data_IF_183397254481
#
_entry.id   IF_183397254481
#
_cell.length_a   1.000
_cell.length_b   1.000
_cell.length_c   1.000
_cell.angle_alpha   90.00
_cell.angle_beta   90.00
_cell.angle_gamma   90.00
#
_symmetry.space_group_name_H-M   'P 1'
#
loop_
_entity.id
_entity.type
_entity.pdbx_description
1 polymer ?
#
# COMPACT_ATOMS: atom_id res chain seq x y z
N UNK A 1 14.08 2.35 47.01
CA UNK A 1 15.00 1.58 46.80
C UNK A 1 14.65 0.22 46.62
N UNK A 2 14.11 0.55 44.88
CA UNK A 2 13.57 -1.04 44.24
C UNK A 2 13.97 -1.06 42.95
N UNK A 3 15.17 -2.24 43.25
CA UNK A 3 16.27 -2.49 42.14
C UNK A 3 15.90 -4.05 41.80
N UNK A 4 15.78 -3.40 40.42
CA UNK A 4 15.93 -4.90 38.92
C UNK A 4 15.77 -6.55 39.47
N UNK A 5 14.65 -6.47 38.87
CA UNK A 5 13.94 -8.16 38.91
C UNK A 5 13.51 -8.55 37.43
N UNK A 6 14.45 -8.32 36.25
CA UNK A 6 14.71 -8.61 35.32
C UNK A 6 12.93 -8.87 34.51
N UNK A 7 13.00 -7.66 33.54
CA UNK A 7 12.58 -7.85 32.43
C UNK A 7 12.24 -8.77 31.48
N UNK A 8 13.80 -9.58 31.29
CA UNK A 8 13.98 -10.57 31.09
C UNK A 8 13.33 -11.99 31.10
N UNK A 9 13.13 -11.82 32.29
CA UNK A 9 12.86 -13.36 32.90
C UNK A 9 11.14 -13.81 31.89
N UNK A 10 10.38 -12.95 31.74
CA UNK A 10 9.02 -12.78 30.68
C UNK A 10 9.19 -13.08 29.26
N UNK A 11 10.29 -12.71 28.68
CA UNK A 11 10.48 -12.76 27.05
C UNK A 11 10.63 -14.06 27.14
N UNK A 12 11.23 -14.86 27.62
CA UNK A 12 11.34 -16.56 27.31
C UNK A 12 9.78 -17.25 27.33
N UNK A 13 9.19 -16.86 27.93
CA UNK A 13 7.94 -17.39 27.97
C UNK A 13 7.07 -16.99 26.91
N UNK A 14 7.08 -15.78 26.69
CA UNK A 14 6.22 -14.78 25.65
C UNK A 14 6.79 -15.11 24.35
N UNK A 15 8.13 -15.57 24.05
CA UNK A 15 8.39 -16.21 23.05
C UNK A 15 8.25 -17.41 22.90
N UNK A 16 8.44 -17.93 23.73
CA UNK A 16 8.05 -19.61 23.92
C UNK A 16 6.42 -19.91 23.21
N UNK A 17 5.98 -19.08 23.61
CA UNK A 17 4.19 -19.01 24.03
C UNK A 17 3.77 -18.50 22.50
N UNK A 18 4.31 -17.82 21.55
CA UNK A 18 4.59 -16.61 20.37
C UNK A 18 5.28 -17.94 19.29
N UNK A 19 6.25 -18.83 19.56
CA UNK A 19 6.81 -19.37 18.77
C UNK A 19 5.99 -20.91 18.62
N UNK A 20 5.06 -21.13 19.77
CA UNK A 20 4.29 -22.53 19.29
C UNK A 20 2.80 -22.25 18.88
N UNK A 21 2.39 -20.23 18.78
CA UNK A 21 1.71 -20.03 18.33
C UNK A 21 2.11 -19.67 16.74
N UNK A 22 2.81 -19.56 16.62
CA UNK A 22 3.67 -19.27 14.89
C UNK A 22 4.46 -20.56 14.54
N UNK A 23 4.33 -21.60 14.72
CA UNK A 23 4.40 -22.90 14.29
C UNK A 23 3.30 -23.74 13.78
N UNK A 24 2.55 -23.16 15.12
CA UNK A 24 0.83 -24.06 14.43
C UNK A 24 0.24 -23.42 13.21
N UNK A 25 0.70 -21.61 13.07
CA UNK A 25 0.11 -21.04 12.03
C UNK A 25 1.12 -21.10 11.18
N UNK A 26 2.08 -21.75 10.76
CA UNK A 26 3.09 -21.34 10.10
C UNK A 26 2.69 -21.43 8.31
N UNK A 27 1.97 -22.09 8.17
CA UNK A 27 1.40 -21.83 6.72
C UNK A 27 0.38 -20.91 6.49
N UNK A 28 -0.39 -20.22 7.38
CA UNK A 28 -1.21 -18.64 7.78
C UNK A 28 -0.31 -17.60 7.88
N UNK A 29 0.63 -17.49 8.17
CA UNK A 29 1.66 -16.56 8.61
C UNK A 29 2.32 -16.56 7.12
N UNK A 30 2.80 -17.93 6.21
CA UNK A 30 3.14 -17.83 5.09
C UNK A 30 2.79 -16.55 3.90
N UNK A 31 1.74 -17.33 3.46
CA UNK A 31 0.88 -16.40 3.11
C UNK A 31 0.43 -14.68 3.52
N UNK A 32 0.92 -14.78 4.52
CA UNK A 32 0.26 -13.06 5.10
C UNK A 32 1.50 -12.57 4.95
N UNK A 33 2.86 -13.30 5.31
CA UNK A 33 4.11 -12.72 5.27
C UNK A 33 4.55 -12.25 3.11
N UNK A 34 4.35 -13.40 2.87
CA UNK A 34 4.44 -12.99 1.04
C UNK A 34 3.07 -12.01 0.57
N UNK A 35 2.29 -11.68 1.46
CA UNK A 35 1.04 -10.58 0.67
C UNK A 35 1.44 -9.13 1.45
N UNK A 36 2.76 -9.18 2.26
CA UNK A 36 3.27 -7.96 3.29
C UNK A 36 4.59 -7.93 2.26
N UNK A 37 5.18 -8.82 2.22
CA UNK A 37 6.42 -8.48 1.23
C UNK A 37 6.32 -7.82 -0.11
N UNK A 38 5.15 -8.16 -0.81
CA UNK A 38 4.97 -8.02 -2.15
C UNK A 38 4.73 -6.10 -1.99
N UNK A 39 3.33 -5.93 -0.54
CA UNK A 39 3.64 -4.52 -0.26
C UNK A 39 4.61 -3.49 -0.17
N UNK A 40 5.74 -4.05 0.89
CA UNK A 40 6.92 -4.12 0.97
C UNK A 40 7.27 -2.92 -0.63
N UNK A 41 7.77 -4.57 -1.02
CA UNK A 41 7.89 -4.28 -2.58
C UNK A 41 7.96 -3.25 -3.41
N UNK A 42 6.69 -3.19 -3.43
CA UNK A 42 6.04 -2.11 -3.92
C UNK A 42 6.12 -0.42 -4.06
N UNK A 43 6.36 -0.38 -2.52
CA UNK A 43 6.68 0.85 -1.87
C UNK A 43 7.99 1.39 -2.17
N UNK A 44 8.95 0.64 -1.91
CA UNK A 44 10.57 1.03 -2.13
C UNK A 44 10.77 0.56 -3.71
N UNK A 45 10.02 -0.06 -5.15
CA UNK A 45 10.61 -0.41 -6.22
C UNK A 45 10.87 1.75 -6.73
N UNK A 46 10.16 2.68 -5.87
CA UNK A 46 10.66 3.68 -6.87
C UNK A 46 12.55 4.28 -6.74
N UNK A 47 12.76 3.48 -5.15
CA UNK A 47 14.62 3.15 -4.85
C UNK A 47 15.30 2.43 -6.08
N UNK A 48 14.45 1.15 -6.10
CA UNK A 48 15.72 0.27 -6.21
C UNK A 48 15.81 -0.24 -7.75
N UNK A 49 14.50 0.36 -8.26
CA UNK A 49 14.20 0.46 -10.04
C UNK A 49 14.03 1.83 -10.78
N UNK A 50 14.71 2.05 -11.86
CA UNK A 50 14.40 3.19 -13.06
C UNK A 50 12.78 3.32 -13.54
N UNK A 51 12.25 4.15 -12.91
CA UNK A 51 10.95 4.08 -13.63
C UNK A 51 10.74 5.87 -14.35
N UNK A 52 9.72 5.61 -15.08
CA UNK A 52 9.46 6.72 -16.19
C UNK A 52 8.94 8.20 -15.33
N UNK A 53 8.12 7.75 -14.12
CA UNK A 53 7.76 8.52 -12.46
C UNK A 53 8.19 8.36 -11.59
N UNK A 54 9.11 8.82 -10.83
CA UNK A 54 9.66 7.90 -9.68
C UNK A 54 9.27 9.35 -8.36
N UNK A 55 8.47 8.38 -7.23
CA UNK A 55 8.78 9.40 -6.34
C UNK A 55 9.75 8.57 -5.05
N UNK A 56 10.77 9.60 -5.13
CA UNK A 56 11.84 9.20 -3.74
C UNK A 56 11.02 9.74 -2.61
N UNK A 57 11.29 8.98 -1.84
CA UNK A 57 10.71 8.98 -0.21
C UNK A 57 10.60 9.96 0.62
N UNK A 58 11.56 10.87 -0.10
CA UNK A 58 11.13 12.44 0.52
C UNK A 58 10.03 13.21 -0.33
N UNK A 59 9.87 12.94 -1.87
CA UNK A 59 8.72 13.81 -2.24
C UNK A 59 7.63 13.34 -2.07
N UNK A 60 7.22 11.43 -1.48
CA UNK A 60 6.22 10.63 -1.05
C UNK A 60 5.95 11.35 0.75
N UNK A 61 6.90 11.57 1.27
CA UNK A 61 6.63 12.27 2.44
C UNK A 61 5.69 13.46 2.62
N UNK A 62 6.24 14.32 1.80
CA UNK A 62 5.98 15.72 1.74
C UNK A 62 4.35 15.90 0.94
N UNK A 63 4.27 14.93 -0.09
CA UNK A 63 2.91 15.10 -0.63
C UNK A 63 2.13 14.43 0.09
N UNK A 64 2.46 13.30 0.96
CA UNK A 64 1.31 12.37 1.70
C UNK A 64 0.94 12.79 2.99
N UNK A 65 2.05 13.96 3.49
CA UNK A 65 1.82 14.27 5.25
C UNK A 65 1.85 16.15 5.18
N UNK A 66 0.01 16.09 5.11
CA UNK A 66 -0.01 17.08 5.28
C UNK A 66 0.43 18.19 6.74
N UNK A 67 0.42 17.27 7.98
CA UNK A 67 0.99 17.33 9.25
C UNK A 67 1.12 16.01 9.84
N UNK A 68 2.45 17.01 10.84
CA UNK A 68 3.20 15.87 11.02
C UNK A 68 2.88 14.84 11.86
N UNK A 69 1.50 15.13 12.88
CA UNK A 69 0.65 13.90 13.70
C UNK A 69 -0.22 13.34 12.66
N UNK A 70 -0.55 13.29 11.38
CA UNK A 70 -1.32 12.36 10.84
C UNK A 70 0.11 11.89 9.31
N UNK A 71 0.55 10.81 10.02
CA UNK A 71 1.70 10.16 9.30
C UNK A 71 1.48 8.74 8.95
N UNK A 72 0.31 7.97 9.12
CA UNK A 72 -0.44 7.01 9.51
C UNK A 72 -1.26 6.48 8.21
N UNK A 73 -0.55 5.47 7.16
CA UNK A 73 -1.15 5.50 6.04
C UNK A 73 -1.75 3.95 6.04
N UNK A 74 -2.87 3.79 5.17
CA UNK A 74 -3.48 2.97 5.03
C UNK A 74 -3.17 2.64 3.73
N UNK A 75 -2.52 1.38 3.38
CA UNK A 75 -2.03 0.57 1.83
C UNK A 75 -2.63 -0.30 1.49
N UNK A 76 -3.13 -0.44 0.32
CA UNK A 76 -3.69 -1.19 -0.69
C UNK A 76 -3.02 -1.56 -1.56
N UNK A 77 -3.29 -3.01 -2.16
CA UNK A 77 -2.64 -3.34 -3.52
C UNK A 77 -3.91 -4.36 -4.37
N UNK A 78 -3.97 -4.09 -5.51
CA UNK A 78 -4.52 -4.40 -6.89
C UNK A 78 -3.31 -5.81 -7.50
N UNK A 79 -4.46 -7.18 -7.28
CA UNK A 79 -3.71 -8.25 -7.79
C UNK A 79 -3.47 -9.04 -6.75
N UNK A 80 -4.63 -9.43 -6.16
CA UNK A 80 -4.36 -11.01 -5.17
C UNK A 80 -5.00 -12.44 -6.00
N UNK A 81 -4.18 -12.01 -7.32
CA UNK A 81 -4.41 -13.74 -8.02
C UNK A 81 -4.12 -14.64 -7.73
N UNK A 82 -4.53 -15.88 -7.37
CA UNK A 82 -3.73 -16.66 -7.15
C UNK A 82 -2.20 -17.29 -8.13
N UNK A 83 -0.88 -17.43 -7.25
CA UNK A 83 0.06 -17.29 -7.70
C UNK A 83 0.40 -18.16 -9.33
N UNK A 84 -1.20 -19.21 -9.49
CA UNK A 84 -1.10 -19.67 -10.71
C UNK A 84 -1.49 -18.81 -12.27
N UNK A 85 -2.21 -18.15 -11.55
CA UNK A 85 -3.29 -17.32 -12.79
C UNK A 85 -2.53 -15.55 -13.20
N UNK A 86 -1.42 -15.35 -12.19
CA UNK A 86 -0.67 -13.79 -12.40
C UNK A 86 -0.27 -13.67 -14.50
N UNK A 87 -0.07 -15.25 -15.10
CA UNK A 87 0.07 -15.28 -16.53
C UNK A 87 -1.16 -14.86 -17.64
N UNK A 88 -2.05 -14.83 -17.09
CA UNK A 88 -3.34 -15.14 -17.64
C UNK A 88 -4.81 -14.18 -17.86
N UNK A 89 -4.14 -12.81 -17.01
CA UNK A 89 -4.53 -12.02 -16.55
C UNK A 89 -3.92 -10.50 -17.01
N UNK A 90 -4.45 -10.05 -18.72
CA UNK A 90 -3.97 -8.64 -19.11
C UNK A 90 -5.19 -7.42 -18.33
N UNK A 91 -4.68 -6.86 -17.37
CA UNK A 91 -5.58 -5.62 -16.63
C UNK A 91 -4.83 -4.23 -17.55
N UNK A 92 -5.84 -3.72 -17.93
CA UNK A 92 -6.02 -2.50 -18.58
C UNK A 92 -5.47 -1.52 -17.04
N UNK A 93 -5.19 -0.27 -17.91
CA UNK A 93 -5.01 0.81 -16.69
C UNK A 93 -6.59 1.25 -15.95
N UNK A 94 -7.36 1.23 -16.51
CA UNK A 94 -8.72 1.72 -15.66
C UNK A 94 -9.36 0.65 -14.63
N UNK A 95 -9.06 -0.55 -15.36
CA UNK A 95 -9.48 -1.61 -14.39
C UNK A 95 -8.83 -1.51 -13.04
N UNK A 96 -7.49 -1.60 -13.27
CA UNK A 96 -6.67 -1.64 -12.16
C UNK A 96 -6.86 -0.24 -11.38
N UNK A 97 -7.23 0.52 -11.58
CA UNK A 97 -7.30 2.13 -11.30
C UNK A 97 -8.73 1.88 -10.41
N UNK A 98 -9.88 1.14 -10.60
CA UNK A 98 -11.03 1.06 -10.20
C UNK A 98 -10.71 0.21 -9.32
N UNK A 99 -10.32 -1.15 -9.46
CA UNK A 99 -10.28 -2.27 -8.52
C UNK A 99 -9.28 -1.38 -6.91
N UNK A 100 -8.28 -0.37 -7.22
CA UNK A 100 -7.54 0.39 -6.33
C UNK A 100 -8.13 0.87 -5.47
N UNK A 101 -9.65 1.45 -5.60
CA UNK A 101 -10.48 2.14 -4.99
C UNK A 101 -11.52 0.98 -4.06
N UNK A 102 -11.33 -0.34 -4.70
CA UNK A 102 -12.46 -1.20 -4.08
C UNK A 102 -12.11 -1.37 -2.45
N UNK A 103 -12.87 -1.38 -1.44
CA UNK A 103 -12.25 -1.44 -0.15
C UNK A 103 -12.13 -2.93 0.40
N UNK A 104 -12.41 -3.75 -0.60
CA UNK A 104 -11.77 -4.88 -0.01
C UNK A 104 -10.27 -5.43 -0.46
N UNK A 105 -9.53 -4.64 -0.83
CA UNK A 105 -8.02 -4.29 -1.49
C UNK A 105 -7.29 -3.65 -0.71
N UNK A 106 -8.11 -2.93 0.52
CA UNK A 106 -7.21 -2.36 1.56
C UNK A 106 -6.68 -3.40 2.76
N UNK A 107 -5.61 -3.23 3.12
CA UNK A 107 -4.91 -3.98 4.15
C UNK A 107 -4.95 -3.52 5.99
N UNK A 108 -5.67 -2.24 5.70
CA UNK A 108 -6.03 -2.20 6.81
C UNK A 108 -7.56 -2.68 7.30
N UNK A 109 -8.25 -2.91 8.49
CA UNK A 109 -9.46 -3.59 8.66
C UNK A 109 -10.35 -1.68 9.21
N UNK A 110 -10.42 -1.15 7.78
CA UNK A 110 -11.05 0.18 8.51
C UNK A 110 -11.62 0.27 6.53
N UNK A 111 -13.02 0.46 6.84
CA UNK A 111 -13.58 0.87 5.58
C UNK A 111 -13.10 2.39 5.30
N UNK A 112 -12.58 3.12 4.19
CA UNK A 112 -12.23 3.93 3.68
C UNK A 112 -13.38 5.01 3.15
N UNK A 113 -14.49 3.83 3.10
CA UNK A 113 -15.84 4.99 2.71
C UNK A 113 -16.46 5.38 3.80
N UNK A 114 -16.16 5.13 5.03
CA UNK A 114 -16.39 6.20 6.51
C UNK A 114 -15.32 7.36 6.63
N UNK A 115 -14.54 7.52 5.82
CA UNK A 115 -13.86 8.82 5.89
C UNK A 115 -13.77 9.84 5.23
N UNK A 116 -12.66 10.61 4.46
CA UNK A 116 -12.14 11.30 3.55
C UNK A 116 -10.92 11.35 3.51
N UNK A 117 -10.07 10.91 2.22
CA UNK A 117 -8.70 11.15 2.19
C UNK A 117 -8.21 12.19 2.10
N UNK A 118 -6.85 12.50 2.61
CA UNK A 118 -6.11 13.55 2.47
C UNK A 118 -5.68 13.71 1.49
N UNK A 119 -4.73 12.76 1.71
CA UNK A 119 -3.88 12.38 0.30
C UNK A 119 -3.80 10.92 -0.21
N UNK A 120 -3.12 10.79 -1.45
CA UNK A 120 -3.32 9.30 -1.65
C UNK A 120 -2.17 9.22 -2.77
N UNK A 121 -1.19 8.15 -2.38
CA UNK A 121 0.03 7.87 -3.97
C UNK A 121 -0.34 6.70 -4.26
N UNK A 122 -0.36 6.44 -6.04
CA UNK A 122 -0.84 5.18 -6.27
C UNK A 122 0.85 4.61 -7.64
N UNK A 123 1.60 4.08 -7.50
CA UNK A 123 2.78 3.52 -7.75
C UNK A 123 2.10 2.13 -8.71
N UNK A 124 1.85 2.66 -10.02
CA UNK A 124 1.86 1.58 -11.15
C UNK A 124 3.12 0.96 -11.57
N UNK A 125 3.00 -0.23 -11.84
CA UNK A 125 4.60 -0.96 -12.28
C UNK A 125 3.61 -1.57 -13.26
N UNK A 126 5.08 -1.65 -14.44
CA UNK A 126 4.64 -2.49 -16.12
C UNK A 126 5.03 -1.11 -16.32
N UNK A 127 5.20 -1.74 -18.19
CA UNK A 127 5.08 -0.91 -19.09
C UNK A 127 3.16 0.19 -19.58
N UNK A 128 3.10 0.65 -18.99
CA UNK A 128 2.50 1.61 -18.62
C UNK A 128 2.10 3.22 -19.84
N UNK A 129 1.13 3.59 -20.01
CA UNK A 129 1.20 4.78 -20.36
C UNK A 129 1.19 5.80 -19.10
N UNK A 130 2.08 6.94 -19.08
CA UNK A 130 1.76 8.07 -17.82
C UNK A 130 1.05 8.44 -18.33
N UNK A 131 0.71 9.18 -19.43
CA UNK A 131 -0.34 9.89 -20.00
C UNK A 131 -1.81 9.04 -19.49
N UNK A 132 -2.36 7.94 -19.58
CA UNK A 132 -3.32 6.98 -19.42
C UNK A 132 -3.61 6.84 -17.88
N UNK A 133 -2.63 6.43 -17.29
CA UNK A 133 -2.92 6.79 -15.97
C UNK A 133 -3.24 7.97 -15.18
N UNK A 134 -2.63 9.20 -15.27
CA UNK A 134 -3.16 10.83 -15.04
C UNK A 134 -4.64 10.56 -15.49
N UNK A 135 -4.79 10.17 -16.24
CA UNK A 135 -6.21 10.81 -17.31
C UNK A 135 -7.44 9.33 -16.33
N UNK A 136 -6.96 8.63 -16.12
CA UNK A 136 -7.83 7.76 -15.30
C UNK A 136 -7.70 8.07 -13.87
N UNK A 137 -6.85 8.23 -13.22
CA UNK A 137 -6.75 9.17 -11.98
C UNK A 137 -7.51 10.48 -11.63
N UNK A 138 -7.25 11.48 -13.04
CA UNK A 138 -8.56 12.40 -12.35
C UNK A 138 -9.61 12.17 -12.39
N UNK A 139 -9.98 11.25 -13.55
CA UNK A 139 -11.38 10.75 -13.93
C UNK A 139 -12.27 10.12 -12.54
N UNK A 140 -11.15 9.12 -11.27
CA UNK A 140 -11.59 8.56 -11.08
C UNK A 140 -11.75 9.44 -9.50
N UNK A 141 -10.87 10.60 -9.33
CA UNK A 141 -10.75 12.09 -8.24
C UNK A 141 -12.55 12.29 -8.78
N UNK A 142 -12.68 12.78 -9.98
CA UNK A 142 -14.03 13.66 -10.05
C UNK A 142 -15.07 12.30 -10.02
N UNK A 143 -15.25 11.78 -10.30
CA UNK A 143 -16.06 10.41 -9.78
C UNK A 143 -16.41 10.86 -8.16
N UNK A 144 -15.09 10.60 -7.28
CA UNK A 144 -15.52 10.55 -6.14
C UNK A 144 -15.03 11.53 -5.18
N UNK A 145 -14.82 12.48 -5.80
CA UNK A 145 -14.93 13.73 -4.99
C UNK A 145 -15.27 14.19 -3.56
N UNK A 146 -16.42 13.24 -3.34
CA UNK A 146 -16.86 13.35 -1.89
C UNK A 146 -15.87 12.75 -0.96
N UNK A 147 -15.45 11.43 -1.53
CA UNK A 147 -14.35 11.09 -0.84
C UNK A 147 -12.97 11.74 -0.42
N UNK A 148 -12.67 12.74 -1.24
CA UNK A 148 -11.57 13.48 -1.31
C UNK A 148 -11.84 14.68 -0.42
N UNK A 149 -11.00 15.45 0.69
CA UNK A 149 -10.83 16.56 1.05
C UNK A 149 -10.93 17.88 0.24
N UNK A 150 -11.73 18.95 0.31
CA UNK A 150 -11.92 19.61 -0.85
C UNK A 150 -10.36 20.83 -0.76
N UNK A 151 -10.13 20.78 0.05
CA UNK A 151 -9.17 21.81 0.75
C UNK A 151 -7.90 21.42 0.27
N UNK A 152 -7.40 20.24 0.14
CA UNK A 152 -6.21 19.76 0.02
C UNK A 152 -6.00 19.96 -1.91
N UNK A 153 -5.74 20.93 -2.71
CA UNK A 153 -5.84 20.44 -3.61
C UNK A 153 -4.18 19.92 -4.75
N UNK A 154 -5.36 18.50 -5.62
CA UNK A 154 -4.25 17.97 -6.33
C UNK A 154 -3.34 16.93 -5.03
N UNK A 155 -4.21 16.50 -4.24
CA UNK A 155 -3.87 15.26 -3.11
C UNK A 155 -3.76 13.77 -4.00
N UNK A 156 -4.10 13.79 -4.48
CA UNK A 156 -3.42 12.32 -5.86
C UNK A 156 -2.39 12.37 -6.28
N UNK A 157 -1.40 11.80 -5.59
CA UNK A 157 -0.26 11.01 -7.10
C UNK A 157 -0.20 9.79 -7.55
N UNK A 158 0.21 10.40 -8.89
CA UNK A 158 0.83 8.77 -9.45
C UNK A 158 1.96 8.60 -9.41
N UNK A 159 2.78 7.05 -9.47
CA UNK A 159 3.90 6.91 -10.10
C UNK A 159 4.14 5.94 -11.21
N UNK A 160 4.83 5.71 -11.66
CA UNK A 160 5.02 4.65 -12.99
C UNK A 160 6.89 4.39 -13.00
N UNK A 161 6.89 2.84 -12.79
CA UNK A 161 8.11 2.24 -12.81
C UNK A 161 8.19 1.07 -13.84
N UNK A 162 8.83 1.12 -14.55
CA UNK A 162 8.69 0.03 -15.80
C UNK A 162 9.20 -1.75 -15.72
N UNK A 163 9.35 -1.30 -14.66
CA UNK A 163 9.35 -2.98 -14.29
C UNK A 163 8.37 -3.47 -14.07
N UNK A 164 7.73 -4.92 -14.36
CA UNK A 164 6.13 -5.39 -13.67
C UNK A 164 6.69 -6.36 -12.95
N UNK A 165 5.84 -5.74 -11.71
CA UNK A 165 5.23 -6.60 -10.72
C UNK A 165 4.16 -5.54 -9.86
N UNK A 166 2.89 -5.74 -10.37
CA UNK A 166 2.02 -5.32 -8.95
C UNK A 166 1.94 -3.94 -8.51
N UNK A 167 0.55 -3.43 -8.86
CA UNK A 167 0.39 -2.13 -7.94
C UNK A 167 0.02 -1.82 -7.27
N UNK A 168 0.71 -0.41 -6.43
CA UNK A 168 0.62 -0.64 -4.83
C UNK A 168 -0.37 0.94 -4.75
N UNK A 169 -0.99 0.84 -3.40
CA UNK A 169 -1.47 2.49 -3.45
C UNK A 169 -1.30 2.40 -2.10
N UNK A 170 -1.17 3.95 -1.37
CA UNK A 170 -0.95 4.25 -0.06
C UNK A 170 -2.22 5.47 0.01
N UNK A 171 -2.94 4.91 0.99
CA UNK A 171 -3.49 6.54 1.42
C UNK A 171 -3.17 6.83 2.65
N UNK A 172 -3.65 8.29 3.27
CA UNK A 172 -3.46 9.21 4.13
C UNK A 172 -5.47 9.50 4.40
#
# INVERSE_FOLDING_TARGET
MLSLVSDTVVEPYNATLSVHQLVEKADEFGDLNHLISATMSGVTCCLCFPGQLNSDLRKLAVNLIPFPRLHFFMVGFVLLTLRGSQQYSAFSVPELTQQMWDAKNMRCAADPRHGRYLTASTVFRGKLSTKEVDEQMMNNQNKNSSYFVEWIPNNVKSSVCDIATLTLIIFL
#
